data_IF_577986271717
#
_entry.id   IF_577986271717
#
_cell.length_a   1.000
_cell.length_b   1.000
_cell.length_c   1.000
_cell.angle_alpha   90.00
_cell.angle_beta   90.00
_cell.angle_gamma   90.00
#
_symmetry.space_group_name_H-M   'P 1'
#
loop_
_entity.id
_entity.type
_entity.pdbx_description
1 polymer ?
#
# COMPACT_ATOMS: atom_id res chain seq x y z
N UNK A 1 -38.17 28.26 -31.25
CA UNK A 1 -38.16 27.08 -30.31
C UNK A 1 -38.68 26.61 -29.07
N UNK A 2 -39.54 26.08 -29.28
CA UNK A 2 -40.31 25.84 -27.87
C UNK A 2 -39.10 25.09 -26.73
N UNK A 3 -39.26 25.57 -25.96
CA UNK A 3 -38.12 25.58 -24.53
C UNK A 3 -39.46 23.75 -24.23
N UNK A 4 -38.97 22.52 -23.98
CA UNK A 4 -39.74 21.73 -23.75
C UNK A 4 -39.28 21.48 -21.94
N UNK A 5 -40.49 21.56 -21.19
CA UNK A 5 -40.41 21.38 -19.76
C UNK A 5 -41.13 20.54 -19.35
N UNK A 6 -40.39 19.32 -18.58
CA UNK A 6 -40.71 18.38 -17.72
C UNK A 6 -40.83 18.44 -15.95
N UNK A 7 -41.95 19.21 -15.92
CA UNK A 7 -42.28 18.72 -14.34
C UNK A 7 -41.96 17.17 -13.52
N UNK A 8 -41.62 16.95 -12.58
CA UNK A 8 -41.61 15.55 -12.04
C UNK A 8 -41.79 15.39 -10.29
N UNK A 9 -42.81 15.01 -9.61
CA UNK A 9 -42.88 14.54 -7.99
C UNK A 9 -43.01 13.40 -8.13
N UNK A 10 -42.23 12.77 -7.23
CA UNK A 10 -42.48 11.46 -7.13
C UNK A 10 -42.06 11.81 -5.10
N UNK A 11 -43.31 11.21 -4.69
CA UNK A 11 -43.36 10.76 -3.07
C UNK A 11 -43.77 8.99 -2.87
N UNK A 12 -42.77 8.34 -2.39
CA UNK A 12 -42.55 6.84 -2.00
C UNK A 12 -42.28 6.32 -0.61
N UNK A 13 -43.17 6.17 0.26
CA UNK A 13 -42.99 5.08 1.26
C UNK A 13 -42.06 4.12 1.02
N UNK A 14 -41.25 3.22 1.94
CA UNK A 14 -41.13 2.45 1.85
C UNK A 14 -40.51 1.45 3.20
N UNK A 15 -41.21 0.54 3.63
CA UNK A 15 -41.49 0.83 5.24
C UNK A 15 -41.80 1.75 5.82
N UNK A 16 -40.76 2.06 6.55
CA UNK A 16 -40.67 2.96 8.23
C UNK A 16 -39.87 4.24 7.09
N UNK A 17 -39.36 4.20 5.70
CA UNK A 17 -38.93 5.81 5.22
C UNK A 17 -39.83 6.42 4.20
N UNK A 18 -39.67 7.29 4.58
CA UNK A 18 -40.31 8.35 3.43
C UNK A 18 -39.00 9.37 2.43
N UNK A 19 -39.55 9.27 0.85
CA UNK A 19 -38.85 9.35 0.04
C UNK A 19 -39.08 10.57 -0.98
N UNK A 20 -39.57 11.63 -0.59
CA UNK A 20 -40.01 12.78 -1.85
C UNK A 20 -38.43 13.23 -2.60
N UNK A 21 -39.41 13.74 -3.93
CA UNK A 21 -38.45 14.08 -4.92
C UNK A 21 -39.12 15.02 -5.83
N UNK A 22 -39.01 16.04 -6.08
CA UNK A 22 -39.64 17.18 -7.10
C UNK A 22 -38.91 18.11 -7.67
N UNK A 23 -39.68 18.39 -8.62
CA UNK A 23 -38.54 19.30 -10.24
C UNK A 23 -38.73 19.45 -11.32
N UNK A 24 -38.23 20.00 -11.63
CA UNK A 24 -38.41 20.31 -13.51
C UNK A 24 -37.18 20.31 -13.93
N UNK A 25 -37.21 20.10 -15.51
CA UNK A 25 -36.19 19.81 -16.02
C UNK A 25 -36.82 20.70 -17.45
N UNK A 26 -35.51 21.44 -17.81
CA UNK A 26 -35.78 22.35 -19.25
C UNK A 26 -34.71 22.15 -20.28
N UNK A 27 -35.22 22.12 -21.28
CA UNK A 27 -34.13 22.26 -22.20
C UNK A 27 -33.75 23.39 -22.12
N UNK A 28 -32.44 23.93 -22.24
CA UNK A 28 -31.74 25.25 -22.40
C UNK A 28 -30.32 24.98 -22.75
N UNK A 29 -30.24 25.49 -23.99
CA UNK A 29 -28.77 25.88 -24.39
C UNK A 29 -28.02 24.56 -25.16
N UNK A 30 -28.76 23.41 -25.44
CA UNK A 30 -28.35 22.36 -26.23
C UNK A 30 -27.63 21.71 -24.48
N UNK A 31 -27.87 22.24 -23.44
CA UNK A 31 -27.97 21.28 -22.46
C UNK A 31 -29.32 21.12 -21.30
N UNK A 32 -29.23 20.10 -20.41
CA UNK A 32 -30.98 20.50 -19.14
C UNK A 32 -30.28 21.45 -18.09
N UNK A 33 -31.38 22.26 -18.08
CA UNK A 33 -31.00 22.41 -16.73
C UNK A 33 -32.39 21.78 -16.14
N UNK A 34 -31.71 21.73 -15.02
CA UNK A 34 -32.51 20.98 -13.37
C UNK A 34 -32.93 21.74 -12.56
N UNK A 35 -33.92 21.80 -12.02
CA UNK A 35 -34.23 22.12 -10.53
C UNK A 35 -35.02 20.96 -9.89
N UNK A 36 -34.10 20.51 -9.22
CA UNK A 36 -34.82 19.36 -8.12
C UNK A 36 -34.63 19.86 -6.37
N UNK A 37 -35.52 19.23 -5.59
CA UNK A 37 -35.13 18.98 -4.05
C UNK A 37 -35.21 17.48 -3.90
N UNK A 38 -34.73 17.41 -3.04
CA UNK A 38 -35.22 15.20 -2.68
C UNK A 38 -34.83 15.73 -1.32
N UNK A 39 -35.61 14.85 -0.09
CA UNK A 39 -35.36 14.62 1.03
C UNK A 39 -36.07 13.29 1.28
N UNK A 40 -34.94 12.22 1.92
CA UNK A 40 -34.89 10.71 2.42
C UNK A 40 -34.97 11.31 4.06
N UNK A 41 -36.02 10.32 4.59
CA UNK A 41 -35.66 9.96 5.74
C UNK A 41 -35.81 8.66 6.08
N UNK A 42 -34.99 8.15 7.33
CA UNK A 42 -35.11 6.79 7.74
C UNK A 42 -35.17 5.29 6.42
N UNK A 43 -34.01 5.64 5.28
CA UNK A 43 -33.99 4.87 4.32
C UNK A 43 -33.22 3.53 4.99
N UNK A 44 -33.81 2.59 4.85
CA UNK A 44 -32.77 1.05 5.33
C UNK A 44 -31.97 0.99 4.22
N UNK A 45 -30.46 0.93 3.71
CA UNK A 45 -29.79 0.59 2.46
C UNK A 45 -30.44 -1.06 2.04
N UNK A 46 -30.63 -1.82 3.15
CA UNK A 46 -31.35 -3.22 2.51
C UNK A 46 -32.29 -2.94 1.61
N UNK A 47 -33.11 -2.00 2.17
CA UNK A 47 -34.52 -2.34 1.05
C UNK A 47 -33.86 -1.46 -0.46
N UNK A 48 -32.79 -1.50 -0.45
CA UNK A 48 -32.29 -1.04 -1.99
C UNK A 48 -31.73 -2.07 -2.68
N UNK A 49 -31.49 -3.46 -1.97
CA UNK A 49 -30.93 -4.29 -2.95
C UNK A 49 -32.01 -4.70 -3.50
N UNK A 50 -33.38 -4.50 -3.50
CA UNK A 50 -34.56 -5.05 -4.64
C UNK A 50 -34.01 -4.08 -6.19
N UNK A 51 -32.73 -3.06 -6.03
CA UNK A 51 -32.26 -2.48 -7.18
C UNK A 51 -31.17 -2.54 -7.45
N UNK A 52 -30.52 -3.65 -7.38
CA UNK A 52 -29.29 -3.94 -7.56
C UNK A 52 -28.23 -3.08 -6.55
N UNK A 53 -27.68 -2.67 -5.92
CA UNK A 53 -27.50 -2.05 -4.32
C UNK A 53 -27.46 -3.35 -3.66
N UNK A 54 -26.54 -4.14 -3.89
CA UNK A 54 -25.45 -5.27 -3.05
C UNK A 54 -24.85 -5.35 -2.48
N UNK A 55 -24.51 -5.34 -0.94
CA UNK A 55 -23.64 -5.55 -0.54
C UNK A 55 -23.35 -4.06 0.46
N UNK A 56 -24.36 -3.44 0.67
CA UNK A 56 -24.24 -2.42 1.30
C UNK A 56 -25.23 -2.56 2.77
N UNK A 57 -25.45 -2.31 3.91
CA UNK A 57 -26.68 -2.69 4.72
C UNK A 57 -26.17 -0.81 6.00
N UNK A 58 -27.35 -0.47 6.27
CA UNK A 58 -27.16 0.77 7.27
C UNK A 58 -28.32 1.10 7.12
N UNK A 59 -28.58 2.43 7.57
CA UNK A 59 -29.71 3.25 7.44
C UNK A 59 -29.82 4.89 6.87
N UNK A 60 -29.85 5.36 6.14
CA UNK A 60 -29.77 6.49 6.14
C UNK A 60 -30.78 7.34 7.30
N UNK A 61 -30.58 8.10 7.80
CA UNK A 61 -31.34 8.56 8.82
C UNK A 61 -32.05 9.88 8.10
N UNK A 62 -31.15 11.24 7.69
CA UNK A 62 -32.03 11.73 6.88
C UNK A 62 -31.10 12.11 5.48
N UNK A 63 -31.31 12.59 4.39
CA UNK A 63 -30.62 12.88 3.55
C UNK A 63 -31.74 14.40 2.69
N UNK A 64 -30.64 14.91 2.45
CA UNK A 64 -31.33 16.51 1.76
C UNK A 64 -31.08 16.93 0.72
N UNK A 65 -31.27 17.44 -0.66
CA UNK A 65 -30.42 17.70 -2.06
C UNK A 65 -31.43 18.61 -2.46
N UNK A 66 -30.93 19.64 -2.69
CA UNK A 66 -31.48 20.49 -3.31
C UNK A 66 -30.06 20.93 -4.71
N UNK A 67 -30.63 21.26 -5.79
CA UNK A 67 -29.84 21.29 -7.09
C UNK A 67 -30.67 22.39 -8.34
N UNK A 68 -30.05 23.18 -8.69
CA UNK A 68 -30.28 24.35 -9.27
C UNK A 68 -29.17 24.26 -10.75
N UNK A 69 -29.30 24.27 -11.83
CA UNK A 69 -28.34 24.45 -12.82
C UNK A 69 -28.25 23.68 -14.38
N UNK A 70 -27.50 23.77 -14.90
CA UNK A 70 -27.42 23.20 -16.34
C UNK A 70 -26.51 22.09 -15.62
N UNK A 71 -26.47 20.76 -16.48
CA UNK A 71 -26.00 20.06 -16.25
C UNK A 71 -24.41 20.00 -17.05
N UNK A 72 -24.33 20.18 -17.70
CA UNK A 72 -23.49 20.41 -18.75
C UNK A 72 -22.31 21.87 -18.72
N UNK A 73 -23.24 22.44 -17.97
CA UNK A 73 -22.21 23.98 -17.21
C UNK A 73 -21.85 23.55 -15.85
N UNK A 74 -20.84 23.10 -15.10
CA UNK A 74 -20.77 23.30 -13.86
C UNK A 74 -20.96 24.51 -12.96
N UNK A 75 -20.05 25.81 -13.86
CA UNK A 75 -19.93 26.92 -13.25
C UNK A 75 -21.60 27.34 -12.67
N UNK A 76 -22.26 27.15 -13.66
CA UNK A 76 -23.81 27.63 -13.29
C UNK A 76 -24.56 26.47 -11.79
N UNK A 77 -23.86 25.85 -11.25
CA UNK A 77 -24.82 25.14 -10.31
C UNK A 77 -24.83 25.54 -8.99
N UNK A 78 -25.67 25.75 -8.56
CA UNK A 78 -26.38 26.11 -7.29
C UNK A 78 -26.91 24.99 -6.33
N UNK A 79 -26.15 23.99 -5.54
CA UNK A 79 -26.40 22.59 -4.44
C UNK A 79 -26.40 23.39 -3.24
N UNK A 80 -27.28 22.32 -2.93
CA UNK A 80 -26.91 22.35 -0.84
C UNK A 80 -27.40 20.68 -1.18
N UNK A 81 -26.68 20.25 0.02
CA UNK A 81 -27.19 19.25 0.20
C UNK A 81 -26.33 18.47 1.77
N UNK A 82 -26.94 17.62 2.69
CA UNK A 82 -26.91 16.76 3.78
C UNK A 82 -27.10 15.44 3.92
N UNK A 83 -26.04 14.79 4.46
CA UNK A 83 -26.66 13.14 4.74
C UNK A 83 -25.76 12.81 6.09
N UNK A 84 -26.97 11.75 6.50
CA UNK A 84 -26.38 11.76 7.51
C UNK A 84 -26.94 9.87 7.53
N UNK A 85 -25.90 9.15 7.56
CA UNK A 85 -25.51 7.75 7.44
C UNK A 85 -25.19 6.99 8.74
N UNK A 86 -26.35 6.09 9.58
CA UNK A 86 -25.85 5.11 10.54
C UNK A 86 -25.59 3.65 10.12
N UNK A 87 -24.74 3.26 11.17
CA UNK A 87 -24.41 1.51 10.96
C UNK A 87 -23.91 1.09 9.47
N UNK A 88 -23.47 1.79 8.72
CA UNK A 88 -22.94 1.56 7.26
C UNK A 88 -22.11 0.47 7.03
N UNK A 89 -22.20 -0.42 6.32
CA UNK A 89 -21.73 -2.12 6.53
C UNK A 89 -21.59 -1.95 4.90
N UNK A 90 -20.47 -2.07 4.25
CA UNK A 90 -20.38 -2.54 2.82
C UNK A 90 -18.90 -3.29 2.76
N UNK A 91 -18.75 -4.42 2.08
CA UNK A 91 -17.53 -5.06 1.82
C UNK A 91 -16.54 -5.55 3.22
N UNK A 92 -17.24 -5.96 4.27
CA UNK A 92 -16.33 -5.96 5.49
C UNK A 92 -15.93 -4.67 6.02
N UNK A 93 -16.51 -3.71 5.95
CA UNK A 93 -16.15 -2.57 6.35
C UNK A 93 -17.24 -1.74 6.95
N UNK A 94 -17.26 -1.31 8.39
CA UNK A 94 -18.39 -1.36 9.35
C UNK A 94 -17.96 0.23 10.06
N UNK A 95 -19.12 1.21 9.56
CA UNK A 95 -18.61 2.37 10.08
C UNK A 95 -19.99 2.79 10.77
N UNK A 96 -19.78 3.51 12.05
CA UNK A 96 -20.67 3.94 13.00
C UNK A 96 -21.80 4.97 12.54
N UNK A 97 -21.34 6.13 12.08
CA UNK A 97 -21.65 7.01 12.03
C UNK A 97 -21.02 7.44 10.15
N UNK A 98 -21.86 8.20 9.57
CA UNK A 98 -21.27 9.35 7.95
C UNK A 98 -21.72 10.73 8.09
N UNK A 99 -21.44 11.82 8.33
CA UNK A 99 -22.08 12.64 8.26
C UNK A 99 -21.48 13.79 7.17
N UNK A 100 -22.43 14.15 6.26
CA UNK A 100 -21.62 15.07 5.42
C UNK A 100 -22.52 16.31 4.85
N UNK A 101 -21.80 17.45 4.41
CA UNK A 101 -22.77 18.54 3.84
C UNK A 101 -22.12 19.01 2.78
N UNK A 102 -22.61 19.30 2.05
CA UNK A 102 -21.83 19.65 0.79
C UNK A 102 -22.64 20.72 0.00
N UNK A 103 -21.84 22.06 -0.55
CA UNK A 103 -22.89 22.72 -1.55
C UNK A 103 -22.03 23.14 -2.85
N UNK A 104 -22.70 24.05 -3.21
CA UNK A 104 -22.20 25.29 -5.00
C UNK A 104 -22.76 25.96 -4.86
N UNK A 105 -22.36 26.82 -5.32
CA UNK A 105 -22.45 28.32 -5.78
C UNK A 105 -21.48 29.03 -6.30
N UNK A 106 -21.59 30.36 -7.22
CA UNK A 106 -20.79 31.20 -8.02
C UNK A 106 -19.63 30.66 -8.21
N UNK A 107 -20.07 29.30 -8.92
CA UNK A 107 -18.58 28.89 -10.10
C UNK A 107 -17.55 28.17 -9.05
N UNK A 108 -18.13 27.88 -7.42
CA UNK A 108 -17.44 26.99 -6.51
C UNK A 108 -18.00 25.96 -5.99
N UNK A 109 -17.75 24.88 -5.73
CA UNK A 109 -18.44 23.37 -4.78
C UNK A 109 -17.50 23.50 -3.32
N UNK A 110 -17.72 23.20 -2.39
CA UNK A 110 -17.33 22.84 -0.96
C UNK A 110 -18.42 21.83 -0.61
N UNK A 111 -17.38 21.05 0.30
CA UNK A 111 -17.68 19.76 0.85
C UNK A 111 -16.94 20.16 2.31
N UNK A 112 -18.22 20.20 3.83
CA UNK A 112 -17.67 20.54 4.73
C UNK A 112 -17.41 19.55 5.62
N UNK A 113 -16.38 19.65 6.40
CA UNK A 113 -15.95 18.01 7.21
C UNK A 113 -17.45 17.32 7.08
N UNK A 114 -16.58 15.75 6.74
CA UNK A 114 -17.40 14.72 6.19
C UNK A 114 -16.89 14.06 7.53
N UNK A 115 -17.69 13.78 8.67
CA UNK A 115 -17.19 13.15 9.77
C UNK A 115 -17.61 11.56 9.35
N UNK A 116 -16.35 10.72 9.10
CA UNK A 116 -16.99 9.66 9.25
C UNK A 116 -16.18 8.71 10.40
N UNK A 117 -17.36 8.43 11.59
CA UNK A 117 -17.32 7.83 13.03
C UNK A 117 -17.29 5.83 12.72
N UNK A 118 -16.32 5.61 13.59
CA UNK A 118 -15.84 4.19 13.84
C UNK A 118 -15.57 3.70 15.55
N UNK A 119 -16.01 2.82 16.42
CA UNK A 119 -15.93 3.09 17.36
C UNK A 119 -15.44 4.39 18.48
N UNK A 120 -15.90 5.40 17.90
CA UNK A 120 -15.85 6.72 18.81
C UNK A 120 -14.54 7.41 18.44
N UNK A 121 -13.56 6.86 17.02
CA UNK A 121 -12.67 7.50 16.42
C UNK A 121 -13.62 8.13 15.14
N UNK A 122 -12.48 9.53 14.66
CA UNK A 122 -13.51 9.64 13.53
C UNK A 122 -12.20 10.55 13.14
N UNK A 123 -12.43 10.01 11.02
CA UNK A 123 -11.71 10.73 10.20
C UNK A 123 -12.41 11.75 9.98
N UNK A 124 -11.92 12.90 9.50
CA UNK A 124 -12.58 14.46 8.38
C UNK A 124 -11.49 14.47 7.20
N UNK A 125 -12.42 14.58 6.45
CA UNK A 125 -12.30 14.95 5.30
C UNK A 125 -12.83 16.15 4.63
N UNK A 126 -12.08 17.21 3.86
CA UNK A 126 -13.07 18.37 3.15
C UNK A 126 -12.31 18.64 2.38
N UNK A 127 -13.06 19.80 1.55
CA UNK A 127 -12.44 20.22 0.25
C UNK A 127 -12.87 20.90 -0.63
N UNK A 128 -12.69 22.19 -1.57
CA UNK A 128 -13.32 22.63 -2.51
C UNK A 128 -13.05 23.04 -3.41
N UNK A 129 -13.65 22.77 -5.02
CA UNK A 129 -13.16 23.03 -6.33
C UNK A 129 -13.81 24.15 -6.58
N UNK A 130 -13.51 24.82 -7.77
CA UNK A 130 -14.06 25.79 -8.72
C UNK A 130 -14.26 25.35 -9.87
N UNK A 131 -15.73 25.20 -9.99
CA UNK A 131 -16.47 24.77 -10.92
C UNK A 131 -16.02 25.16 -12.20
N UNK A 132 -15.97 24.28 -13.34
CA UNK A 132 -15.80 24.55 -14.58
C UNK A 132 -17.04 25.28 -15.71
N UNK A 133 -16.75 25.67 -16.75
CA UNK A 133 -17.64 26.29 -17.66
C UNK A 133 -18.15 24.50 -18.47
N UNK A 134 -17.21 23.57 -18.96
CA UNK A 134 -18.07 22.23 -19.02
C UNK A 134 -17.67 21.70 -18.27
N UNK A 135 -18.38 20.72 -18.34
CA UNK A 135 -18.40 19.28 -17.18
C UNK A 135 -17.12 18.01 -17.54
N UNK A 136 -16.37 18.20 -18.98
CA UNK A 136 -15.58 17.69 -19.16
C UNK A 136 -13.72 17.91 -18.31
N UNK A 137 -13.93 19.56 -18.30
CA UNK A 137 -12.82 19.95 -17.07
C UNK A 137 -13.06 19.83 -15.76
N UNK A 138 -13.78 18.99 -15.36
CA UNK A 138 -14.15 19.11 -13.76
C UNK A 138 -12.94 18.49 -12.86
N UNK A 139 -12.61 17.05 -13.45
CA UNK A 139 -11.57 16.59 -13.14
C UNK A 139 -9.92 17.36 -13.09
N UNK A 140 -10.03 18.52 -13.24
CA UNK A 140 -8.57 19.56 -13.73
C UNK A 140 -8.71 20.48 -12.99
N UNK A 141 -10.18 20.73 -13.10
CA UNK A 141 -10.55 22.34 -11.87
C UNK A 141 -9.66 22.51 -10.73
N UNK A 142 -9.42 23.57 -10.57
CA UNK A 142 -8.64 24.20 -9.35
C UNK A 142 -9.28 23.50 -8.10
N UNK A 143 -9.13 22.98 -7.22
CA UNK A 143 -8.84 21.94 -6.41
C UNK A 143 -8.14 22.13 -5.17
N UNK A 144 -8.56 21.82 -4.06
CA UNK A 144 -7.78 21.49 -2.67
C UNK A 144 -8.82 20.56 -1.85
N UNK A 145 -8.20 19.17 -1.29
CA UNK A 145 -8.89 18.70 -0.12
C UNK A 145 -8.13 18.18 0.64
N UNK A 146 -8.32 17.97 2.29
CA UNK A 146 -7.35 17.30 2.93
C UNK A 146 -8.65 16.26 4.03
N UNK A 147 -7.70 15.40 4.22
CA UNK A 147 -8.08 14.41 4.92
C UNK A 147 -7.56 14.21 6.57
N UNK A 148 -7.88 14.17 7.54
CA UNK A 148 -7.43 14.14 9.12
C UNK A 148 -7.82 12.85 9.74
N UNK A 149 -7.02 12.00 10.24
CA UNK A 149 -7.42 11.25 11.43
C UNK A 149 -7.00 11.57 12.82
N UNK A 150 -6.97 11.90 13.37
CA UNK A 150 -5.92 11.49 14.94
C UNK A 150 -5.99 10.56 15.75
N UNK A 151 -5.24 10.04 16.13
CA UNK A 151 -5.05 8.65 17.22
C UNK A 151 -6.05 7.78 16.65
N UNK A 152 -6.48 7.31 15.55
CA UNK A 152 -7.63 6.23 15.15
C UNK A 152 -7.17 4.95 15.66
N UNK A 153 -8.15 4.06 16.25
CA UNK A 153 -7.75 3.06 16.50
C UNK A 153 -7.81 1.77 15.81
N UNK A 154 -6.84 1.20 14.94
CA UNK A 154 -6.96 0.45 13.66
C UNK A 154 -7.23 -0.75 14.30
N UNK A 155 -7.71 -1.60 15.18
CA UNK A 155 -8.35 -2.75 16.02
C UNK A 155 -9.50 -2.86 15.32
N UNK A 156 -10.20 -1.52 15.57
CA UNK A 156 -11.54 -1.67 14.32
C UNK A 156 -11.73 -2.22 13.06
N UNK A 157 -11.12 -0.88 12.67
CA UNK A 157 -10.61 -0.50 11.30
C UNK A 157 -10.27 -1.77 10.60
N UNK A 158 -9.31 -2.47 11.22
CA UNK A 158 -8.56 -3.75 10.08
C UNK A 158 -9.05 -5.12 10.61
N UNK A 159 -10.05 -4.77 11.35
CA UNK A 159 -10.59 -6.96 11.69
C UNK A 159 -11.49 -7.68 10.90
N UNK A 160 -11.37 -7.30 9.71
CA UNK A 160 -11.77 -7.94 8.19
C UNK A 160 -10.75 -8.39 7.56
N UNK A 161 -9.33 -7.93 7.98
CA UNK A 161 -8.13 -8.25 7.69
C UNK A 161 -7.64 -9.48 7.68
N UNK A 162 -7.17 -10.14 6.45
CA UNK A 162 -6.83 -11.55 7.32
C UNK A 162 -5.26 -11.45 8.47
N UNK A 163 -4.78 -10.55 8.38
CA UNK A 163 -4.17 -9.87 9.84
C UNK A 163 -4.63 -8.98 10.32
N UNK A 164 -5.27 -8.93 11.23
CA UNK A 164 -5.75 -7.37 11.60
C UNK A 164 -4.39 -6.99 12.31
N UNK A 165 -4.47 -5.14 12.45
CA UNK A 165 -3.81 -4.35 13.00
C UNK A 165 -3.92 -3.68 14.13
N UNK A 166 -3.39 -3.60 15.02
CA UNK A 166 -4.14 -3.21 16.89
C UNK A 166 -3.42 -2.02 16.91
N UNK A 167 -3.83 -1.15 17.26
CA UNK A 167 -2.78 0.31 17.66
C UNK A 167 -3.51 1.02 16.95
N UNK A 168 -2.44 2.71 17.46
CA UNK A 168 -3.13 4.13 17.48
C UNK A 168 -2.62 4.59 15.75
N UNK A 169 -3.42 5.40 14.90
CA UNK A 169 -2.58 5.71 13.96
C UNK A 169 -3.41 7.74 13.81
N UNK A 170 -2.26 8.37 12.98
CA UNK A 170 -2.43 9.60 13.03
C UNK A 170 -2.06 9.48 11.51
N UNK A 171 -3.63 10.19 10.57
CA UNK A 171 -3.14 9.85 9.23
C UNK A 171 -3.24 11.87 8.95
N UNK A 172 -2.70 12.56 8.12
CA UNK A 172 -3.02 13.67 7.14
C UNK A 172 -2.59 13.61 5.99
N UNK A 173 -3.48 14.35 5.07
CA UNK A 173 -3.12 14.00 3.74
C UNK A 173 -3.79 15.72 3.17
N UNK A 174 -3.51 16.08 2.14
CA UNK A 174 -3.76 16.83 1.14
C UNK A 174 -3.76 16.48 -0.19
N UNK A 175 -4.75 16.86 -1.35
CA UNK A 175 -4.56 17.48 -2.69
C UNK A 175 -4.79 18.35 -3.13
N UNK A 176 -3.87 18.86 -3.76
CA UNK A 176 -4.06 20.02 -4.72
C UNK A 176 -4.18 19.75 -6.42
N UNK A 177 -5.03 20.29 -6.95
CA UNK A 177 -5.19 20.64 -8.41
C UNK A 177 -5.24 21.82 -9.02
N UNK A 178 -4.24 22.23 -9.15
CA UNK A 178 -3.73 23.82 -10.32
C UNK A 178 -2.87 23.51 -11.56
N UNK A 179 -3.17 24.15 -12.40
CA UNK A 179 -2.62 24.06 -14.13
C UNK A 179 -2.62 23.18 -14.06
N UNK A 180 -3.49 22.44 -14.61
CA UNK A 180 -3.47 21.15 -14.95
C UNK A 180 -2.89 19.61 -14.77
N UNK A 181 -1.99 20.30 -13.07
CA UNK A 181 -1.44 19.05 -12.32
C UNK A 181 -2.22 18.72 -11.18
N UNK A 182 -2.04 17.29 -10.47
CA UNK A 182 -2.88 17.25 -9.26
C UNK A 182 -1.08 17.13 -8.73
N UNK A 183 -1.29 17.56 -7.26
CA UNK A 183 -0.02 16.72 -6.42
C UNK A 183 -1.03 16.84 -5.28
N UNK A 184 -0.39 15.19 -4.27
CA UNK A 184 -1.05 14.80 -3.14
C UNK A 184 -0.14 14.09 -2.00
N UNK A 185 -0.11 14.55 -1.09
CA UNK A 185 0.67 14.50 -0.05
C UNK A 185 0.26 13.89 1.12
N UNK A 186 0.20 12.64 1.77
CA UNK A 186 0.01 11.85 2.62
C UNK A 186 0.99 11.19 3.97
N UNK A 187 0.54 12.19 5.06
CA UNK A 187 1.80 11.49 6.37
C UNK A 187 0.86 10.53 7.05
N UNK A 188 1.37 9.32 7.50
CA UNK A 188 0.70 8.45 8.58
C UNK A 188 1.72 8.25 9.76
N UNK A 189 1.36 8.26 10.83
CA UNK A 189 2.41 7.70 12.00
C UNK A 189 1.73 7.41 13.01
N UNK A 190 2.22 6.27 13.68
CA UNK A 190 2.04 5.42 14.79
C UNK A 190 2.73 5.46 15.70
N UNK A 191 2.98 5.05 17.09
CA UNK A 191 3.64 5.24 18.47
C UNK A 191 3.74 3.84 18.85
N UNK A 192 2.90 2.67 18.61
CA UNK A 192 2.79 1.01 18.59
C UNK A 192 1.48 0.32 17.91
N UNK A 193 1.63 -0.22 17.32
CA UNK A 193 1.28 -1.56 15.88
C UNK A 193 1.34 -2.89 16.10
N UNK A 194 0.63 -3.83 16.57
CA UNK A 194 0.76 -4.73 16.49
C UNK A 194 -0.17 -5.72 15.18
N UNK A 195 0.45 -7.13 15.00
CA UNK A 195 -0.10 -7.88 14.16
C UNK A 195 0.31 -8.98 14.43
N UNK A 196 -1.34 -10.50 14.85
CA UNK A 196 -0.63 -11.67 15.13
C UNK A 196 0.61 -11.35 16.32
N UNK A 197 1.76 -12.20 16.32
CA UNK A 197 3.03 -12.10 17.37
C UNK A 197 4.14 -10.63 17.12
N UNK A 198 3.97 -10.10 15.61
CA UNK A 198 4.39 -9.25 15.62
C UNK A 198 4.36 -7.82 15.90
N UNK A 199 5.57 -6.96 16.48
CA UNK A 199 4.90 -5.46 17.14
C UNK A 199 5.97 -4.46 16.53
N UNK A 200 5.31 -3.22 15.92
CA UNK A 200 6.81 -2.15 15.77
C UNK A 200 6.39 -1.13 17.14
N UNK A 201 7.43 -0.70 17.61
CA UNK A 201 6.96 0.70 18.62
C UNK A 201 6.69 1.78 17.62
N UNK A 202 7.53 2.19 16.83
CA UNK A 202 7.08 3.55 15.96
C UNK A 202 7.24 3.06 14.56
N UNK A 203 6.06 3.45 13.62
CA UNK A 203 5.79 3.84 12.39
C UNK A 203 5.52 5.12 11.70
N UNK A 204 6.42 5.86 10.72
CA UNK A 204 6.19 7.09 9.92
C UNK A 204 6.28 6.64 8.97
N UNK A 205 5.37 7.14 7.53
CA UNK A 205 5.61 7.15 6.08
C UNK A 205 4.94 8.54 5.68
N UNK A 206 5.43 8.76 4.67
CA UNK A 206 5.09 10.21 3.96
C UNK A 206 5.31 9.88 2.80
N UNK A 207 4.07 10.03 2.28
CA UNK A 207 4.28 9.58 0.64
C UNK A 207 3.47 11.41 -0.35
N UNK A 208 4.40 11.23 -1.03
CA UNK A 208 4.01 12.35 -2.09
C UNK A 208 3.75 11.84 -3.13
N UNK A 209 2.83 12.81 -4.10
CA UNK A 209 2.46 12.09 -5.37
C UNK A 209 2.45 13.34 -6.46
N UNK A 210 2.13 13.39 -7.77
CA UNK A 210 2.53 14.40 -8.87
C UNK A 210 1.79 13.71 -10.20
N UNK A 211 0.74 14.24 -10.46
CA UNK A 211 0.40 13.67 -11.85
C UNK A 211 -0.15 14.43 -12.78
N UNK A 212 0.21 14.91 -14.07
CA UNK A 212 0.01 15.65 -14.85
C UNK A 212 -1.22 15.17 -15.54
N UNK A 213 -2.71 16.28 -15.66
CA UNK A 213 -3.85 15.79 -15.98
C UNK A 213 -3.99 16.42 -17.03
N UNK A 214 -3.29 17.19 -17.44
CA UNK A 214 -3.15 17.04 -19.73
C UNK A 214 -3.70 15.85 -19.99
N UNK A 215 -4.38 16.40 -21.36
CA UNK A 215 -5.45 15.07 -22.45
C UNK A 215 -3.71 14.49 -22.84
N UNK A 216 -4.56 13.11 -22.62
CA UNK A 216 -3.32 11.76 -23.15
C UNK A 216 -3.95 10.98 -24.27
N UNK A 217 -3.29 10.36 -25.19
CA UNK A 217 -3.69 9.64 -26.01
C UNK A 217 -4.45 8.50 -25.47
N UNK A 218 -5.85 8.20 -26.11
CA UNK A 218 -6.12 7.13 -25.72
C UNK A 218 -4.94 5.87 -25.61
N UNK A 219 -5.31 4.93 -24.24
CA UNK A 219 -4.54 3.83 -24.40
C UNK A 219 -3.15 4.26 -23.37
N UNK A 220 -2.53 5.56 -23.40
CA UNK A 220 -1.59 5.84 -22.46
C UNK A 220 -1.63 5.10 -21.19
N UNK A 221 0.02 4.78 -20.72
CA UNK A 221 -0.12 3.64 -19.22
C UNK A 221 -0.88 4.72 -18.16
N UNK A 222 -1.50 3.99 -16.98
CA UNK A 222 -1.81 4.72 -15.96
C UNK A 222 -1.12 5.39 -15.26
N UNK A 223 0.48 5.07 -15.06
CA UNK A 223 1.39 6.26 -14.51
C UNK A 223 2.46 7.06 -15.36
N UNK A 224 2.04 7.10 -16.76
CA UNK A 224 2.39 8.36 -17.83
C UNK A 224 2.23 9.74 -17.33
N UNK A 225 3.22 10.62 -16.75
CA UNK A 225 3.26 11.68 -16.37
C UNK A 225 3.04 11.57 -14.62
N UNK A 226 3.35 10.15 -14.19
CA UNK A 226 2.99 10.31 -12.80
C UNK A 226 4.73 10.92 -12.10
N UNK A 227 4.19 11.12 -10.94
CA UNK A 227 6.00 10.96 -10.22
C UNK A 227 5.35 10.40 -8.77
N UNK A 228 6.13 9.54 -7.87
CA UNK A 228 5.84 9.60 -6.78
C UNK A 228 7.18 9.59 -5.79
N UNK A 229 7.18 9.69 -4.46
CA UNK A 229 8.34 9.47 -3.50
C UNK A 229 7.67 9.01 -2.45
N UNK A 230 7.86 7.98 -1.57
CA UNK A 230 7.29 7.20 -0.49
C UNK A 230 8.25 7.43 0.11
N UNK A 231 8.90 7.70 2.21
CA UNK A 231 9.67 7.33 2.97
C UNK A 231 8.39 6.63 4.08
N UNK A 232 9.08 5.89 4.30
CA UNK A 232 8.85 4.78 5.39
C UNK A 232 10.12 4.40 6.27
N UNK A 233 9.93 5.18 7.49
CA UNK A 233 10.53 4.39 8.72
C UNK A 233 9.71 4.00 10.01
N UNK A 234 10.16 2.14 10.38
CA UNK A 234 9.62 1.69 11.28
C UNK A 234 10.86 1.67 12.23
N UNK A 235 10.25 1.56 13.47
CA UNK A 235 11.58 1.31 15.00
C UNK A 235 10.67 0.54 16.02
N UNK A 236 11.61 -0.41 16.77
CA UNK A 236 11.25 -1.17 17.77
C UNK A 236 10.69 -2.87 16.99
N UNK A 237 11.10 -3.21 16.08
CA UNK A 237 10.33 -4.32 15.43
C UNK A 237 10.54 -5.35 16.05
N UNK A 238 9.86 -6.50 16.35
CA UNK A 238 9.94 -8.05 17.00
C UNK A 238 8.69 -8.12 17.06
N UNK A 239 9.05 -9.62 16.75
CA UNK A 239 8.41 -11.02 16.90
C UNK A 239 9.13 -11.62 17.69
N UNK A 240 8.25 -13.18 17.97
CA UNK A 240 8.69 -14.33 18.63
C UNK A 240 10.33 -14.43 18.91
N UNK A 241 10.61 -14.46 17.27
CA UNK A 241 12.25 -15.00 17.16
C UNK A 241 13.11 -14.05 16.88
N UNK A 242 12.44 -12.81 16.23
CA UNK A 242 13.26 -11.79 15.68
C UNK A 242 12.98 -10.13 16.04
N UNK A 243 14.08 -9.70 16.34
CA UNK A 243 14.35 -8.04 16.92
C UNK A 243 15.13 -7.37 15.86
N UNK A 244 14.65 -6.07 15.60
CA UNK A 244 15.30 -5.12 15.09
C UNK A 244 14.97 -3.65 15.05
N UNK A 245 15.98 -2.63 15.20
CA UNK A 245 16.28 -1.56 16.03
C UNK A 245 15.37 -0.69 14.92
N UNK A 246 15.71 -0.47 13.52
CA UNK A 246 15.46 0.39 12.40
C UNK A 246 15.25 -0.45 11.29
N UNK A 247 13.93 -0.10 10.44
CA UNK A 247 13.71 -0.16 9.15
C UNK A 247 13.55 0.90 8.22
N UNK A 248 14.03 1.27 7.52
CA UNK A 248 13.57 2.11 6.65
C UNK A 248 14.14 2.14 5.28
N UNK A 249 12.91 2.39 4.62
CA UNK A 249 12.85 2.29 2.90
C UNK A 249 12.43 3.50 2.19
N UNK A 250 13.15 4.16 1.24
CA UNK A 250 12.58 5.27 0.26
C UNK A 250 12.95 5.06 -1.46
N UNK A 251 11.21 5.13 -1.61
CA UNK A 251 11.12 4.70 -3.04
C UNK A 251 10.92 6.14 -3.84
N UNK A 252 11.72 6.12 -5.29
CA UNK A 252 11.09 7.18 -6.46
C UNK A 252 10.09 6.29 -7.32
N UNK A 253 9.51 7.33 -7.91
CA UNK A 253 8.59 6.69 -9.45
C UNK A 253 8.79 7.88 -10.29
N UNK A 254 9.22 7.63 -11.52
CA UNK A 254 9.00 8.42 -12.49
C UNK A 254 8.25 7.79 -13.74
N UNK A 255 6.72 7.91 -14.24
CA UNK A 255 6.45 7.55 -14.72
C UNK A 255 6.75 6.09 -14.80
N UNK A 256 7.25 4.99 -16.01
CA UNK A 256 7.27 3.82 -15.73
C UNK A 256 8.97 3.20 -14.73
N UNK A 257 9.43 4.26 -14.85
CA UNK A 257 10.41 3.91 -13.61
C UNK A 257 10.74 3.75 -12.14
N UNK A 258 10.43 3.02 -11.79
CA UNK A 258 10.21 2.71 -10.13
C UNK A 258 11.96 2.45 -9.36
N UNK A 259 12.60 3.44 -8.54
CA UNK A 259 13.79 2.95 -7.27
C UNK A 259 13.61 2.97 -6.49
N UNK A 260 14.03 1.75 -5.82
CA UNK A 260 14.32 1.58 -4.32
C UNK A 260 15.71 2.26 -4.19
N UNK A 261 15.90 4.12 -3.22
CA UNK A 261 16.77 4.60 -3.41
C UNK A 261 17.59 3.91 -1.93
N UNK A 262 16.62 3.66 -0.85
CA UNK A 262 17.35 2.66 -0.15
C UNK A 262 16.14 2.32 0.66
N UNK A 263 17.03 0.68 1.10
CA UNK A 263 15.65 -0.01 2.06
C UNK A 263 16.69 -0.98 3.13
N UNK A 264 16.70 -0.31 4.31
CA UNK A 264 17.70 -0.62 5.18
C UNK A 264 17.05 -1.24 6.41
N UNK A 265 17.47 -2.27 6.80
CA UNK A 265 16.74 -3.55 8.37
C UNK A 265 18.49 -2.65 9.16
N UNK A 266 18.60 -2.49 10.32
CA UNK A 266 19.38 -2.20 11.36
C UNK A 266 18.77 -2.83 12.46
N UNK A 267 20.27 -3.30 13.31
CA UNK A 267 19.84 -4.05 14.64
C UNK A 267 21.59 -3.91 15.51
N UNK A 268 21.85 -2.83 16.07
CA UNK A 268 23.11 -2.61 16.31
C UNK A 268 23.98 -2.50 15.73
N UNK A 269 24.66 -2.80 15.55
CA UNK A 269 25.70 -3.02 14.66
C UNK A 269 25.95 -3.57 13.48
N UNK A 270 24.39 -4.46 13.42
CA UNK A 270 24.31 -5.17 12.36
C UNK A 270 23.34 -4.49 11.47
N UNK A 271 23.46 -4.71 9.61
CA UNK A 271 22.83 -4.08 8.64
C UNK A 271 22.81 -4.61 7.73
N UNK A 272 21.54 -4.59 7.18
CA UNK A 272 21.03 -5.35 5.65
C UNK A 272 20.13 -4.11 4.52
N UNK A 273 21.28 -3.67 3.60
CA UNK A 273 20.45 -2.64 2.36
C UNK A 273 20.16 -3.27 1.42
N UNK A 274 19.57 -2.61 0.90
CA UNK A 274 19.11 -2.69 -0.53
C UNK A 274 18.65 -1.87 -1.49
N UNK A 275 18.97 -1.69 -2.78
CA UNK A 275 18.36 -0.52 -3.76
C UNK A 275 18.55 -1.44 -4.48
N UNK A 276 17.52 -0.71 -5.68
CA UNK A 276 16.96 -1.34 -7.03
C UNK A 276 16.49 -0.16 -8.00
N UNK A 277 15.92 -0.65 -8.91
CA UNK A 277 15.11 -0.19 -10.40
C UNK A 277 14.41 -1.27 -10.08
N UNK A 278 12.99 -0.57 -11.04
CA UNK A 278 11.79 -1.63 -11.72
C UNK A 278 11.20 -1.15 -12.94
N UNK A 279 11.05 -1.48 -14.07
CA UNK A 279 9.90 -0.41 -15.07
C UNK A 279 8.56 -1.54 -15.02
N UNK A 280 7.74 -0.42 -14.53
CA UNK A 280 6.21 -0.72 -14.50
C UNK A 280 5.68 -0.85 -16.00
N UNK A 281 4.60 -2.21 -16.18
CA UNK A 281 4.30 -2.31 -16.91
C UNK A 281 2.65 -2.05 -17.38
N UNK A 282 2.05 -1.63 -18.31
CA UNK A 282 0.82 -0.94 -17.99
C UNK A 282 0.06 -2.25 -17.87
N UNK A 283 0.32 -3.46 -18.51
CA UNK A 283 -0.66 -4.72 -18.99
C UNK A 283 -0.78 -5.44 -17.73
N UNK A 284 0.06 -5.19 -16.41
CA UNK A 284 -0.12 -6.10 -15.31
C UNK A 284 0.28 -5.21 -14.00
N UNK A 285 -0.94 -5.56 -12.62
CA UNK A 285 -0.70 -5.43 -11.48
C UNK A 285 0.04 -5.99 -11.11
N UNK A 286 0.81 -7.29 -11.06
CA UNK A 286 1.28 -8.00 -10.06
C UNK A 286 2.55 -7.59 -10.28
N UNK A 287 3.04 -7.05 -9.19
CA UNK A 287 4.76 -6.51 -8.96
C UNK A 287 5.80 -7.46 -8.99
N UNK A 288 5.62 -9.26 -9.26
CA UNK A 288 6.55 -10.18 -9.58
C UNK A 288 6.63 -10.55 -10.79
N UNK A 289 5.57 -10.16 -12.12
CA UNK A 289 5.93 -9.44 -13.31
C UNK A 289 6.51 -8.47 -13.91
N UNK A 290 6.89 -7.30 -13.02
CA UNK A 290 7.71 -6.28 -13.21
C UNK A 290 9.28 -6.24 -13.53
N UNK A 291 9.89 -6.38 -14.74
CA UNK A 291 11.21 -6.20 -14.83
C UNK A 291 11.59 -5.38 -13.25
N UNK A 292 12.78 -6.09 -12.94
CA UNK A 292 14.04 -5.12 -11.77
C UNK A 292 15.19 -5.49 -11.61
N UNK A 293 15.64 -5.16 -11.11
CA UNK A 293 17.36 -4.91 -10.49
C UNK A 293 17.32 -4.79 -9.18
N UNK A 294 17.87 -5.31 -8.38
CA UNK A 294 18.04 -5.59 -7.10
C UNK A 294 19.50 -5.54 -6.87
N UNK A 295 19.93 -5.05 -5.90
CA UNK A 295 21.35 -4.87 -5.58
C UNK A 295 21.18 -5.18 -3.65
N UNK A 296 21.93 -6.19 -3.10
CA UNK A 296 21.52 -6.24 -1.92
C UNK A 296 23.58 -5.87 -1.04
N UNK A 297 23.47 -5.97 0.23
CA UNK A 297 24.43 -5.67 1.09
C UNK A 297 24.21 -6.10 2.25
N UNK A 298 24.95 -7.03 3.14
CA UNK A 298 24.49 -7.79 4.28
C UNK A 298 25.97 -7.60 5.15
N UNK A 299 25.86 -6.61 6.02
CA UNK A 299 26.84 -6.50 7.27
C UNK A 299 26.82 -6.71 8.76
N UNK A 300 26.51 -7.77 9.16
CA UNK A 300 26.25 -8.23 10.35
C UNK A 300 27.33 -8.77 11.32
N UNK A 301 28.31 -8.36 12.17
CA UNK A 301 29.07 -8.52 12.96
C UNK A 301 29.07 -9.48 13.61
N UNK A 302 27.74 -9.75 14.54
CA UNK A 302 27.00 -10.40 15.27
C UNK A 302 25.73 -10.93 14.36
N UNK A 303 25.32 -11.47 14.23
CA UNK A 303 24.60 -12.17 13.54
C UNK A 303 22.69 -12.53 14.52
N UNK A 304 23.49 -12.81 15.38
CA UNK A 304 22.34 -13.59 16.49
C UNK A 304 22.17 -12.37 16.73
N UNK A 305 22.28 -10.59 17.20
CA UNK A 305 21.88 -9.85 17.71
C UNK A 305 20.30 -9.55 16.85
N UNK A 306 19.68 -10.19 15.45
CA UNK A 306 18.43 -10.61 15.43
C UNK A 306 17.32 -11.14 15.98
N UNK A 307 17.76 -12.23 16.95
CA UNK A 307 17.11 -13.04 17.38
C UNK A 307 17.17 -12.52 18.71
N UNK A 308 16.06 -13.13 19.29
CA UNK A 308 15.58 -12.92 20.62
C UNK A 308 16.45 -14.19 21.24
N UNK A 309 16.55 -13.71 22.88
CA UNK A 309 17.97 -14.38 23.26
C UNK A 309 16.89 -16.61 23.67
N UNK A 310 15.76 -16.27 23.42
CA UNK A 310 15.25 -17.41 23.26
C UNK A 310 14.97 -18.22 22.36
N UNK A 311 15.08 -17.73 21.31
CA UNK A 311 15.22 -18.54 19.99
C UNK A 311 15.71 -19.94 19.60
N UNK A 312 14.85 -21.16 19.42
CA UNK A 312 15.86 -22.44 19.07
C UNK A 312 16.52 -22.19 17.90
N UNK A 313 16.11 -21.40 16.86
CA UNK A 313 16.89 -21.17 15.39
C UNK A 313 17.87 -20.19 15.52
N UNK A 314 18.26 -19.77 16.73
CA UNK A 314 18.99 -18.17 16.86
C UNK A 314 20.49 -18.99 16.30
N UNK A 315 20.62 -18.19 15.11
CA UNK A 315 22.24 -17.92 14.76
C UNK A 315 22.80 -17.37 14.72
N UNK A 316 23.93 -17.52 15.16
CA UNK A 316 25.40 -16.74 15.38
C UNK A 316 26.39 -16.24 14.95
N UNK A 317 27.60 -15.08 14.79
CA UNK A 317 28.74 -15.18 14.54
C UNK A 317 28.55 -14.28 13.33
N UNK A 318 29.53 -13.62 12.70
CA UNK A 318 29.53 -12.81 11.68
C UNK A 318 29.50 -13.41 10.41
N UNK A 319 28.42 -12.56 9.57
CA UNK A 319 27.79 -12.67 7.89
C UNK A 319 28.18 -11.27 7.34
N UNK A 320 29.03 -11.27 6.28
CA UNK A 320 28.76 -10.34 5.27
C UNK A 320 28.93 -10.98 3.99
N UNK A 321 28.06 -9.70 2.96
CA UNK A 321 28.03 -9.93 1.59
C UNK A 321 27.27 -9.57 0.68
N UNK A 322 27.07 -9.71 -0.20
CA UNK A 322 26.00 -8.73 -1.40
C UNK A 322 25.99 -9.93 -2.47
N UNK A 323 24.89 -9.70 -2.94
CA UNK A 323 24.22 -9.78 -4.29
C UNK A 323 23.63 -8.80 -5.06
N UNK A 324 23.45 -9.66 -5.95
CA UNK A 324 22.78 -8.85 -7.69
C UNK A 324 22.21 -9.77 -8.43
N UNK A 325 20.76 -9.33 -8.21
CA UNK A 325 19.54 -10.14 -8.82
C UNK A 325 18.87 -8.89 -9.94
N UNK A 326 18.88 -9.38 -11.54
CA UNK A 326 17.81 -9.21 -12.60
C UNK A 326 17.11 -9.71 -13.13
N UNK A 327 15.42 -9.24 -12.69
CA UNK A 327 14.73 -9.76 -12.98
C UNK A 327 14.01 -9.36 -14.19
N UNK A 328 13.77 -10.25 -15.43
CA UNK A 328 13.52 -9.66 -16.22
C UNK A 328 11.57 -9.76 -16.70
N UNK A 329 10.74 -10.42 -15.46
CA UNK A 329 9.10 -10.69 -15.59
C UNK A 329 8.73 -12.50 -15.52
N UNK A 330 10.20 -12.99 -15.91
CA UNK A 330 10.20 -14.45 -16.18
C UNK A 330 11.50 -15.48 -15.66
N UNK A 331 12.36 -14.35 -15.75
CA UNK A 331 13.82 -15.22 -15.41
C UNK A 331 14.70 -14.28 -14.28
N UNK A 332 15.17 -14.93 -13.41
CA UNK A 332 16.29 -14.30 -12.72
C UNK A 332 17.87 -14.59 -13.38
N UNK A 333 18.25 -13.23 -12.88
CA UNK A 333 19.92 -13.75 -13.59
C UNK A 333 20.53 -12.64 -12.20
N UNK A 334 22.14 -13.16 -12.17
CA UNK A 334 23.09 -12.39 -11.13
C UNK A 334 23.96 -12.96 -10.30
N UNK A 335 24.80 -12.97 -9.34
CA UNK A 335 26.17 -13.09 -8.86
C UNK A 335 25.82 -12.80 -7.52
N UNK A 336 26.21 -13.58 -6.32
CA UNK A 336 26.75 -13.24 -5.13
C UNK A 336 27.65 -13.47 -4.18
N UNK A 337 27.79 -13.16 -3.54
CA UNK A 337 28.88 -13.65 -2.44
C UNK A 337 28.73 -13.50 -1.21
N UNK A 338 28.84 -14.57 -0.16
CA UNK A 338 28.86 -14.52 1.19
C UNK A 338 30.07 -15.38 1.93
N UNK A 339 30.54 -13.92 3.17
CA UNK A 339 31.34 -14.77 3.97
C UNK A 339 30.80 -14.98 5.32
N UNK A 340 31.31 -16.00 6.03
CA UNK A 340 31.18 -16.42 7.42
C UNK A 340 31.95 -16.49 8.28
N UNK A 341 31.83 -16.18 9.18
CA UNK A 341 32.69 -16.80 10.73
C UNK A 341 32.51 -16.64 11.39
N UNK A 342 33.00 -18.03 12.31
CA UNK A 342 32.23 -18.27 14.16
C UNK A 342 30.70 -18.54 13.87
N UNK A 343 30.70 -18.78 12.24
CA UNK A 343 28.92 -19.28 12.39
C UNK A 343 28.45 -20.39 12.90
N UNK A 344 27.41 -20.34 14.44
CA UNK A 344 27.00 -21.02 15.22
C UNK A 344 25.26 -21.30 15.06
N UNK A 345 24.71 -22.24 14.45
CA UNK A 345 23.25 -22.68 14.37
C UNK A 345 23.02 -24.14 15.13
N UNK A 346 21.89 -24.31 16.43
CA UNK A 346 22.17 -25.65 17.37
C UNK A 346 23.70 -25.91 17.49
N UNK A 347 23.49 -26.79 17.20
CA UNK A 347 24.74 -28.06 17.25
C UNK A 347 25.42 -27.94 15.90
N UNK A 348 25.16 -27.25 15.19
CA UNK A 348 26.52 -27.21 14.14
C UNK A 348 27.43 -26.09 14.22
N UNK A 349 28.65 -25.85 14.37
CA UNK A 349 30.12 -24.74 14.05
C UNK A 349 30.43 -25.15 13.06
N UNK A 350 30.25 -24.14 12.20
CA UNK A 350 31.47 -23.48 10.92
C UNK A 350 32.15 -22.41 10.99
N UNK A 351 33.54 -22.79 11.57
CA UNK A 351 34.40 -21.60 11.90
C UNK A 351 34.62 -20.58 10.25
N UNK A 352 34.44 -21.25 9.56
CA UNK A 352 34.30 -20.13 8.44
C UNK A 352 33.77 -20.74 6.99
N UNK A 353 32.59 -19.62 6.31
CA UNK A 353 32.22 -20.27 5.33
C UNK A 353 32.21 -18.79 4.25
N UNK A 354 32.92 -19.36 3.26
CA UNK A 354 33.00 -18.49 2.06
C UNK A 354 32.13 -19.45 1.19
N UNK A 355 31.25 -19.04 0.05
CA UNK A 355 30.54 -18.85 -0.57
C UNK A 355 30.17 -17.55 -1.77
N UNK A 356 30.41 -17.98 -3.28
CA UNK A 356 29.92 -17.08 -4.42
C UNK A 356 29.51 -17.84 -5.24
N UNK A 357 28.92 -17.16 -6.41
CA UNK A 357 27.70 -17.96 -7.50
C UNK A 357 26.74 -17.26 -8.30
N UNK A 358 26.41 -17.78 -8.91
CA UNK A 358 25.87 -16.67 -10.17
C UNK A 358 24.46 -17.04 -9.95
N UNK A 359 23.21 -16.67 -10.70
CA UNK A 359 21.94 -16.77 -11.26
C UNK A 359 21.88 -17.23 -12.21
N UNK A 360 21.49 -18.02 -13.13
CA UNK A 360 21.07 -17.91 -14.59
C UNK A 360 19.46 -18.81 -14.85
N UNK A 361 18.96 -17.76 -15.70
CA UNK A 361 17.58 -18.50 -15.98
C UNK A 361 16.82 -19.51 -15.04
N UNK A 362 17.04 -18.55 -13.46
CA UNK A 362 15.81 -19.16 -12.38
C UNK A 362 17.25 -20.40 -11.31
N UNK A 363 18.02 -20.75 -12.15
CA UNK A 363 18.77 -21.53 -11.30
C UNK A 363 20.08 -21.01 -10.87
N UNK A 364 20.81 -21.56 -9.71
CA UNK A 364 21.77 -20.60 -8.58
C UNK A 364 22.36 -21.28 -8.84
N UNK A 365 23.36 -21.06 -9.41
CA UNK A 365 24.81 -21.59 -9.26
C UNK A 365 25.91 -21.45 -8.10
N UNK A 366 26.14 -22.57 -6.92
CA UNK A 366 26.98 -22.74 -5.99
C UNK A 366 28.40 -22.74 -6.87
N UNK A 367 29.20 -21.55 -7.36
CA UNK A 367 30.78 -21.72 -7.88
C UNK A 367 31.44 -21.95 -7.27
N UNK A 368 31.33 -21.76 -6.33
CA UNK A 368 32.55 -21.95 -4.24
C UNK A 368 31.43 -22.18 -3.46
N UNK A 369 31.58 -22.96 -2.50
CA UNK A 369 31.41 -22.99 -1.30
C UNK A 369 32.34 -23.70 -0.75
N UNK A 370 32.93 -23.25 0.22
CA UNK A 370 34.08 -23.24 1.25
C UNK A 370 33.77 -23.61 2.61
N UNK A 371 33.16 -24.73 3.37
CA UNK A 371 32.72 -24.43 4.61
C UNK A 371 34.46 -25.37 5.35
N UNK A 372 34.93 -24.63 5.98
CA UNK A 372 36.10 -25.16 6.95
C UNK A 372 35.26 -25.46 8.29
N UNK A 373 35.78 -26.75 8.56
CA UNK A 373 35.26 -27.23 9.51
C UNK A 373 36.56 -27.05 11.02
N UNK A 374 38.31 -27.44 10.61
CA UNK A 374 39.16 -26.84 11.45
C UNK A 374 39.84 -26.46 10.28
N UNK A 375 41.29 -26.07 11.14
CA UNK A 375 42.73 -25.46 10.38
C UNK A 375 42.94 -27.14 9.35
N UNK A 376 42.48 -28.07 9.21
CA UNK A 376 43.01 -28.54 8.47
C UNK A 376 41.77 -29.85 7.21
N UNK A 377 40.75 -29.31 8.08
CA UNK A 377 39.58 -30.40 7.05
C UNK A 377 38.42 -29.06 6.93
N UNK A 378 38.37 -28.75 5.51
CA UNK A 378 37.37 -28.21 4.48
C UNK A 378 35.93 -29.09 3.80
N UNK A 379 35.41 -28.69 4.15
CA UNK A 379 34.19 -28.92 2.63
C UNK A 379 34.32 -28.19 1.25
N UNK A 380 34.40 -28.70 0.12
CA UNK A 380 34.05 -27.93 -0.94
C UNK A 380 32.64 -28.27 -1.57
N UNK A 381 31.95 -27.60 -1.65
CA UNK A 381 30.64 -28.20 -2.68
C UNK A 381 30.89 -26.72 -3.50
N UNK A 382 30.17 -27.47 -5.17
CA UNK A 382 29.76 -27.02 -5.90
C UNK A 382 27.71 -27.29 -6.38
N UNK A 383 27.27 -26.25 -6.94
CA UNK A 383 25.49 -27.47 -7.00
C UNK A 383 24.59 -26.34 -7.35
N UNK A 384 23.46 -26.84 -7.89
CA UNK A 384 22.70 -26.08 -8.48
C UNK A 384 20.97 -26.06 -8.01
N UNK A 385 20.54 -25.18 -7.77
CA UNK A 385 19.05 -25.03 -6.97
C UNK A 385 18.15 -24.27 -8.10
N UNK A 386 17.18 -24.81 -8.43
CA UNK A 386 16.12 -24.25 -8.93
C UNK A 386 15.28 -23.42 -8.06
N UNK A 387 14.87 -22.20 -8.14
CA UNK A 387 14.19 -21.11 -7.72
C UNK A 387 12.75 -21.83 -7.59
N UNK A 388 11.95 -22.35 -8.24
CA UNK A 388 10.70 -23.26 -8.36
C UNK A 388 10.46 -24.57 -7.69
N UNK A 389 11.75 -25.18 -7.30
CA UNK A 389 11.42 -26.22 -6.09
C UNK A 389 12.21 -27.22 -6.79
N UNK A 390 12.63 -27.87 -7.32
CA UNK A 390 13.50 -28.70 -7.99
C UNK A 390 15.68 -28.36 -6.96
N UNK A 391 15.74 -29.64 -6.48
CA UNK A 391 17.31 -29.38 -6.06
C UNK A 391 17.86 -30.95 -6.14
N UNK A 392 19.27 -29.93 -6.93
CA UNK A 392 20.30 -31.02 -7.02
C UNK A 392 21.59 -30.26 -6.41
N UNK A 393 21.92 -31.30 -5.33
CA UNK A 393 23.40 -31.07 -4.82
C UNK A 393 24.69 -32.19 -5.32
N UNK A 394 25.67 -31.43 -5.84
CA UNK A 394 26.82 -32.52 -5.93
C UNK A 394 28.35 -32.01 -5.29
N UNK A 395 28.12 -32.11 -3.84
CA UNK A 395 29.26 -31.78 -3.29
C UNK A 395 30.58 -32.96 -3.52
N UNK A 396 31.57 -32.65 -2.93
CA UNK A 396 33.07 -33.09 -2.83
C UNK A 396 33.75 -33.15 -1.87
N UNK A 397 34.03 -33.97 -0.30
CA UNK A 397 34.36 -34.01 0.56
C UNK A 397 35.71 -34.08 -0.08
N UNK A 398 36.90 -33.19 0.24
CA UNK A 398 37.92 -33.14 -0.04
C UNK A 398 39.00 -33.76 1.84
N UNK A 399 39.48 -34.80 2.10
CA UNK A 399 40.12 -34.61 3.34
C UNK A 399 41.55 -34.72 2.82
N UNK A 400 42.69 -33.97 3.23
CA UNK A 400 44.15 -33.84 2.85
C UNK A 400 44.50 -35.11 2.72
N UNK A 401 44.93 -35.79 1.93
CA UNK A 401 45.56 -37.13 1.79
C UNK A 401 46.89 -37.22 2.89
N UNK A 402 46.63 -37.99 4.09
CA UNK A 402 47.40 -38.56 5.03
C UNK A 402 46.84 -38.90 6.41
N UNK A 403 45.75 -39.00 6.91
CA UNK A 403 44.96 -39.21 7.85
C UNK A 403 44.20 -40.36 8.05
N UNK A 404 45.39 -41.65 8.18
CA UNK A 404 44.36 -42.87 8.44
C UNK A 404 43.37 -42.76 10.22
N UNK A 405 42.35 -42.84 9.72
CA UNK A 405 40.97 -43.12 10.91
C UNK A 405 40.82 -44.51 11.24
N UNK A 406 41.68 -44.77 12.38
CA UNK A 406 40.57 -46.11 12.90
C UNK A 406 39.85 -45.62 13.93
N UNK A 407 38.62 -46.12 13.35
CA UNK A 407 37.36 -46.36 14.48
C UNK A 407 37.60 -47.04 15.33
N UNK A 408 37.36 -47.06 16.12
CA UNK A 408 36.81 -47.95 17.57
C UNK A 408 35.05 -48.48 17.02
N UNK A 409 34.60 -49.60 16.67
CA UNK A 409 33.33 -49.47 17.31
C UNK A 409 32.65 -48.91 18.86
N UNK A 410 31.66 -48.47 19.05
CA UNK A 410 30.47 -48.59 19.51
C UNK A 410 29.83 -47.86 19.33
#
# INVERSE_FOLDING_TARGET
>A
MRAHTLGFKIDVAIDEASLGAQGQLMEEARSLRVQATAVVHNLSLASLQQFGLQGVVGKVENASFDFSGLLRSPKTWASSGAVLISDLQSNGVTLDRIKAQFSAHDGAASIQPVEIARSGDVLQARGNVELPTKVDDLGRSPAHFEIAANNIDLAPITSAMAQPVSGRAQINGTLDVRDERMDANLRVSSVSLQTGNTGLEKLEAVVSCAKDLRPRPNGAPWFDGMQTSAVISASGARSDELAVDAISVAIEQKQADLAIRSATIQRGQNSIAVTGTAQLQPNTTNPTKQPAQLSLNINTPQLADFWTTASPNRISGALLGWAYVKWDGANANGSFNVYGSGLQARNLTIPQLNTAGSISGNTIYLNDLTASLNQRDYVNAEGTFDWRGEKTFTGKLAKPAGTKASWPAH
#
